data_IF_329509576828
#
_entry.id   IF_329509576828
#
_cell.length_a   1.000
_cell.length_b   1.000
_cell.length_c   1.000
_cell.angle_alpha   90.00
_cell.angle_beta   90.00
_cell.angle_gamma   90.00
#
_symmetry.space_group_name_H-M   'P 1'
#
loop_
_entity.id
_entity.type
_entity.pdbx_description
1 polymer ?
#
# COMPACT_ATOMS: atom_id res chain seq x y z
N UNK A 1 19.52 -17.29 0.61
CA UNK A 1 19.10 -16.00 1.10
C UNK A 1 18.02 -16.31 2.09
N UNK A 2 18.19 -16.11 3.60
CA UNK A 2 17.45 -16.41 4.68
C UNK A 2 15.73 -15.97 4.19
N UNK A 3 14.63 -17.03 4.12
CA UNK A 3 13.12 -16.55 3.97
C UNK A 3 12.64 -15.20 4.21
N UNK A 4 13.51 -14.71 5.29
CA UNK A 4 13.22 -13.45 6.16
C UNK A 4 13.20 -12.46 5.21
N UNK A 5 14.66 -12.59 4.76
CA UNK A 5 15.45 -11.03 3.68
C UNK A 5 14.25 -11.21 2.56
N UNK A 6 13.72 -12.20 1.96
CA UNK A 6 12.87 -12.24 0.92
C UNK A 6 11.56 -11.75 0.79
N UNK A 7 11.22 -11.88 2.14
CA UNK A 7 9.91 -11.29 2.77
C UNK A 7 10.24 -10.21 2.93
N UNK A 8 11.48 -9.62 3.44
CA UNK A 8 11.45 -8.04 3.51
C UNK A 8 11.85 -7.49 2.10
N UNK A 9 12.61 -7.78 1.30
CA UNK A 9 12.15 -7.43 -0.15
C UNK A 9 11.03 -7.35 -0.66
N UNK A 10 10.34 -8.76 -0.46
CA UNK A 10 8.59 -8.00 -0.98
C UNK A 10 7.87 -7.14 -0.56
N UNK A 11 8.00 -7.10 0.87
CA UNK A 11 7.44 -6.14 1.42
C UNK A 11 7.54 -4.49 0.82
N UNK A 12 9.13 -4.49 0.76
CA UNK A 12 9.83 -3.13 0.44
C UNK A 12 9.61 -3.33 -1.25
N UNK A 13 9.05 -3.82 -2.04
CA UNK A 13 8.80 -3.98 -3.62
C UNK A 13 7.24 -3.41 -3.17
N UNK A 14 6.47 -4.14 -2.53
CA UNK A 14 5.35 -3.62 -2.34
C UNK A 14 5.39 -2.02 -1.71
N UNK A 15 5.82 -1.61 -0.86
CA UNK A 15 5.38 0.04 -0.48
C UNK A 15 5.93 0.77 -1.56
N UNK A 16 6.91 0.33 -2.82
CA UNK A 16 7.53 1.10 -3.48
C UNK A 16 6.44 1.25 -4.66
N UNK A 17 5.82 0.04 -4.75
CA UNK A 17 5.11 -0.55 -6.22
C UNK A 17 3.43 0.26 -5.64
N UNK A 18 3.58 0.37 -4.18
CA UNK A 18 1.81 1.20 -3.59
C UNK A 18 1.88 2.67 -4.31
N UNK A 19 3.17 3.57 -3.82
CA UNK A 19 2.91 4.49 -3.69
C UNK A 19 3.36 5.05 -5.48
N UNK A 20 4.14 4.46 -6.12
CA UNK A 20 3.95 4.68 -7.70
C UNK A 20 2.69 4.21 -8.65
N UNK A 21 1.70 3.50 -7.77
CA UNK A 21 0.78 3.57 -7.71
C UNK A 21 -0.24 4.47 -7.85
N UNK A 22 0.26 4.84 -6.42
CA UNK A 22 -0.63 6.00 -5.77
C UNK A 22 -0.54 7.35 -6.66
N UNK A 23 0.77 7.53 -6.83
CA UNK A 23 1.34 8.69 -8.06
C UNK A 23 0.69 8.95 -9.17
N UNK A 24 0.50 7.73 -9.61
CA UNK A 24 0.07 7.17 -11.32
C UNK A 24 -0.87 7.76 -11.46
N UNK A 25 -1.81 6.88 -10.52
CA UNK A 25 -3.47 7.57 -9.92
C UNK A 25 -4.26 8.46 -10.35
N UNK A 26 -3.16 9.63 -9.71
CA UNK A 26 -4.03 10.61 -9.72
C UNK A 26 -4.49 10.82 -8.39
N UNK A 27 -4.41 10.06 -7.48
CA UNK A 27 -5.09 10.51 -6.34
C UNK A 27 -4.20 11.21 -5.12
N UNK A 28 -2.90 11.33 -5.35
CA UNK A 28 -2.14 12.29 -4.86
C UNK A 28 -2.52 13.98 -5.07
N UNK A 29 -2.31 14.47 -5.91
CA UNK A 29 -3.02 15.67 -6.53
C UNK A 29 -4.73 15.67 -5.78
N UNK A 30 -5.12 14.85 -5.89
CA UNK A 30 -6.82 15.28 -5.27
C UNK A 30 -7.17 15.10 -3.68
N UNK A 31 -6.40 14.19 -3.01
CA UNK A 31 -6.00 14.28 -1.69
C UNK A 31 -5.35 15.60 -1.08
N UNK A 32 -4.32 15.78 -1.92
CA UNK A 32 -3.75 17.09 -1.51
C UNK A 32 -4.74 18.16 -1.59
N UNK A 33 -5.88 18.63 -2.65
CA UNK A 33 -6.20 19.13 -2.59
C UNK A 33 -7.79 19.24 -1.13
N UNK A 34 -7.87 18.27 -0.79
CA UNK A 34 -8.86 18.01 0.37
C UNK A 34 -8.15 18.23 1.37
N UNK A 35 -7.12 17.88 2.13
CA UNK A 35 -5.88 17.71 3.09
C UNK A 35 -5.10 17.92 3.30
N UNK A 36 -4.30 18.62 2.35
CA UNK A 36 -2.84 18.59 2.31
C UNK A 36 -2.01 17.62 2.36
N UNK A 37 -1.22 17.89 2.38
CA UNK A 37 0.22 16.97 1.97
C UNK A 37 0.42 15.85 3.16
N UNK A 38 0.05 16.10 4.05
CA UNK A 38 0.42 15.33 5.45
C UNK A 38 -0.98 14.58 5.55
N UNK A 39 -2.28 14.89 5.02
CA UNK A 39 -2.96 13.79 5.21
C UNK A 39 -2.76 12.84 3.77
N UNK A 40 -2.63 13.71 2.32
CA UNK A 40 -2.07 12.16 1.30
C UNK A 40 -0.97 11.14 1.85
N UNK A 41 -0.11 11.83 2.56
CA UNK A 41 0.66 10.61 3.20
C UNK A 41 0.13 9.68 4.34
N UNK A 42 -0.63 10.05 5.28
CA UNK A 42 -1.01 9.28 6.10
C UNK A 42 -2.06 8.40 5.18
N UNK A 43 -3.21 8.86 4.47
CA UNK A 43 -4.28 7.90 3.24
C UNK A 43 -3.45 6.59 2.51
N UNK A 44 -1.96 7.48 2.33
CA UNK A 44 -1.22 6.14 1.56
C UNK A 44 -0.68 5.46 2.60
N UNK A 45 -0.90 5.20 3.54
CA UNK A 45 0.18 4.65 4.61
C UNK A 45 -0.90 3.73 5.47
N UNK A 46 -2.20 4.06 5.46
CA UNK A 46 -3.44 3.36 5.83
C UNK A 46 -3.97 2.59 4.36
N UNK A 47 -3.88 2.95 3.38
CA UNK A 47 -4.22 2.06 1.71
C UNK A 47 -2.91 0.80 1.71
N UNK A 48 -1.83 1.66 2.31
CA UNK A 48 -0.33 0.65 2.22
C UNK A 48 -0.56 -0.58 3.53
N UNK A 49 -0.98 -0.47 4.35
CA UNK A 49 -1.24 -1.36 5.18
C UNK A 49 -2.52 -2.41 5.10
N UNK A 50 -4.05 -1.33 5.07
CA UNK A 50 -4.86 -1.78 4.66
C UNK A 50 -5.13 -3.54 3.53
N UNK A 51 -4.31 -2.89 2.42
CA UNK A 51 -4.54 -3.27 1.09
C UNK A 51 -3.94 -4.48 1.42
N UNK A 52 -2.79 -4.94 1.99
CA UNK A 52 -2.19 -6.47 1.70
C UNK A 52 -3.25 -7.27 2.97
N UNK A 53 -3.63 -6.41 3.92
CA UNK A 53 -4.78 -7.76 5.13
C UNK A 53 -5.54 -7.73 4.54
N UNK A 54 -6.30 -6.82 3.71
CA UNK A 54 -7.69 -6.98 3.13
C UNK A 54 -7.19 -8.00 1.65
N UNK A 55 -6.59 -8.02 1.15
CA UNK A 55 -6.29 -9.13 0.10
C UNK A 55 -5.81 -10.70 0.67
N UNK A 56 -5.33 -10.72 1.93
CA UNK A 56 -4.82 -11.39 2.82
C UNK A 56 -6.40 -12.48 3.39
N UNK A 57 -6.86 -11.16 3.81
CA UNK A 57 -8.46 -11.47 4.64
C UNK A 57 -9.46 -12.43 3.46
N UNK A 58 -9.26 -11.37 2.35
CA UNK A 58 -10.25 -11.89 0.97
C UNK A 58 -9.80 -13.18 0.49
N UNK A 59 -8.46 -14.08 0.34
CA UNK A 59 -7.40 -15.20 0.09
C UNK A 59 -8.45 -16.11 1.24
N UNK A 60 -8.26 -15.67 2.19
CA UNK A 60 -8.94 -16.54 3.63
C UNK A 60 -10.25 -17.34 3.26
N UNK A 61 -10.91 -15.78 2.76
CA UNK A 61 -12.30 -15.92 2.56
C UNK A 61 -13.35 -16.56 1.59
N UNK A 62 -12.01 -16.59 0.91
CA UNK A 62 -12.75 -17.51 -0.55
C UNK A 62 -11.83 -18.74 -1.49
N UNK A 63 -10.44 -18.97 -0.83
CA UNK A 63 -9.65 -20.03 -0.98
C UNK A 63 -9.44 -21.16 0.07
N UNK A 64 -9.92 -20.88 1.28
CA UNK A 64 -10.03 -21.54 2.51
C UNK A 64 -11.81 -21.87 2.65
#
# INVERSE_FOLDING_TARGET
MRLSEVKRRNRVLGIVAAALLFQAAGLDPLLRRLGGPVFSFIALLILFFLFPIAIEYLERKFVK
#
